data_IF_225085175735
#
_entry.id   IF_225085175735
#
_cell.length_a   1.000
_cell.length_b   1.000
_cell.length_c   1.000
_cell.angle_alpha   90.00
_cell.angle_beta   90.00
_cell.angle_gamma   90.00
#
_symmetry.space_group_name_H-M   'P 1'
#
loop_
_entity.id
_entity.type
_entity.pdbx_description
1 polymer ?
#
# COMPACT_ATOMS: atom_id res chain seq x y z
N UNK A 1 64.72 5.02 49.12
CA UNK A 1 64.37 4.97 47.42
C UNK A 1 63.33 3.78 47.55
N UNK A 2 62.00 3.68 47.42
CA UNK A 2 61.05 2.85 46.95
C UNK A 2 60.01 3.26 45.78
N UNK A 3 60.27 3.01 44.55
CA UNK A 3 59.36 3.12 43.41
C UNK A 3 58.05 2.55 43.46
N UNK A 4 57.03 3.09 43.79
CA UNK A 4 55.84 2.37 43.46
C UNK A 4 55.56 2.08 41.87
N UNK A 5 55.27 1.11 41.19
CA UNK A 5 55.08 1.18 39.90
C UNK A 5 53.69 0.99 40.42
N UNK A 6 52.50 1.67 39.30
CA UNK A 6 51.33 1.86 39.09
C UNK A 6 50.79 1.29 37.64
N UNK A 7 50.53 -0.16 38.04
CA UNK A 7 50.10 -0.57 36.50
C UNK A 7 48.10 -0.20 36.13
N UNK A 8 48.31 0.31 35.43
CA UNK A 8 47.39 1.34 34.66
C UNK A 8 46.64 -0.10 33.74
N UNK A 9 45.83 -0.88 34.10
CA UNK A 9 45.00 -1.47 33.44
C UNK A 9 44.00 -0.75 32.82
N UNK A 10 44.66 -0.73 31.50
CA UNK A 10 43.26 -0.44 30.44
C UNK A 10 42.99 -1.57 29.90
N UNK A 11 41.32 -1.68 30.66
CA UNK A 11 40.11 -2.45 29.70
C UNK A 11 39.70 -1.59 28.53
N UNK A 12 40.09 -2.80 27.56
CA UNK A 12 39.08 -2.18 26.56
C UNK A 12 37.56 -2.13 26.79
N UNK A 13 37.61 -1.07 26.45
CA UNK A 13 35.90 -0.42 26.27
C UNK A 13 35.21 -1.06 25.09
N UNK A 14 35.12 -2.16 24.84
CA UNK A 14 34.69 -2.90 23.58
C UNK A 14 33.24 -2.09 23.55
N UNK A 15 33.40 -0.84 22.51
CA UNK A 15 32.26 -0.07 22.12
C UNK A 15 31.52 -0.77 21.14
N UNK A 16 29.99 -1.68 22.15
CA UNK A 16 29.29 -2.17 21.01
C UNK A 16 28.81 -1.07 20.61
N UNK A 17 29.48 -1.12 18.87
CA UNK A 17 28.63 -0.37 17.92
C UNK A 17 27.09 -1.27 17.68
N UNK A 18 26.11 -0.07 17.80
CA UNK A 18 24.96 -0.67 17.58
C UNK A 18 25.04 -1.50 15.90
N UNK A 19 24.19 -2.70 15.71
CA UNK A 19 24.34 -3.15 14.38
C UNK A 19 23.53 -1.87 13.44
N UNK A 20 24.01 -1.77 12.49
CA UNK A 20 22.85 -0.78 11.78
C UNK A 20 21.99 -1.89 11.72
N UNK A 21 20.81 -1.00 11.24
CA UNK A 21 19.39 -1.87 11.29
C UNK A 21 18.96 -1.72 9.85
N UNK A 22 18.98 -1.99 8.98
CA UNK A 22 18.65 -2.32 7.31
C UNK A 22 16.80 -1.62 7.47
N UNK A 23 16.24 -0.45 6.79
CA UNK A 23 15.35 -0.25 6.39
C UNK A 23 14.53 -1.38 5.47
N UNK A 24 15.36 -2.14 4.84
CA UNK A 24 14.62 -3.16 3.75
C UNK A 24 15.17 -4.51 3.83
N UNK A 25 15.14 -5.22 5.31
CA UNK A 25 15.72 -6.59 5.38
C UNK A 25 14.63 -7.72 5.99
N UNK A 26 13.98 -7.32 6.42
CA UNK A 26 12.92 -8.25 7.55
C UNK A 26 11.47 -8.26 6.37
N UNK A 27 10.94 -9.65 6.15
CA UNK A 27 10.26 -9.95 4.57
C UNK A 27 8.97 -9.52 5.12
N UNK A 28 8.80 -9.40 6.67
CA UNK A 28 7.34 -9.56 7.53
C UNK A 28 7.37 -7.70 7.84
N UNK A 29 8.13 -6.71 7.04
CA UNK A 29 8.20 -5.50 7.56
C UNK A 29 6.90 -4.89 6.85
N UNK A 30 6.31 -4.02 7.28
CA UNK A 30 5.05 -2.95 6.85
C UNK A 30 5.24 -1.96 7.24
N UNK A 31 4.76 -1.36 6.42
CA UNK A 31 4.71 0.06 7.11
C UNK A 31 3.28 0.68 6.09
N UNK A 32 2.52 0.95 7.24
CA UNK A 32 1.30 2.05 6.43
C UNK A 32 1.35 3.78 7.23
N UNK A 33 1.00 3.90 5.52
CA UNK A 33 0.84 5.68 6.07
C UNK A 33 -0.57 6.08 5.81
N UNK A 34 -0.87 7.25 6.13
CA UNK A 34 -2.25 7.73 5.73
C UNK A 34 -1.75 8.87 4.79
N UNK A 35 -2.51 9.60 4.01
CA UNK A 35 -2.91 11.33 3.50
C UNK A 35 -3.96 11.34 3.41
N UNK A 36 -4.74 12.45 3.64
CA UNK A 36 -6.03 12.85 3.53
C UNK A 36 -5.91 14.45 3.61
N UNK A 37 -7.20 15.08 3.05
CA UNK A 37 -7.31 15.86 3.27
C UNK A 37 -8.84 16.04 3.12
N UNK A 38 -9.03 17.73 2.47
CA UNK A 38 -10.72 18.54 2.39
C UNK A 38 -10.56 18.28 0.68
N UNK A 39 -10.72 17.60 -0.15
CA UNK A 39 -11.81 17.87 -1.10
C UNK A 39 -12.52 19.32 -1.98
N UNK A 40 -13.59 19.26 -1.14
CA UNK A 40 -14.41 20.65 -1.16
C UNK A 40 -14.70 20.95 0.31
N UNK A 41 -15.54 21.56 0.34
CA UNK A 41 -16.35 21.69 1.70
C UNK A 41 -17.43 21.05 2.14
N UNK A 42 -17.73 19.84 1.38
CA UNK A 42 -18.20 18.58 1.90
C UNK A 42 -17.38 17.42 2.20
N UNK A 43 -16.46 17.07 1.21
CA UNK A 43 -15.80 15.94 1.33
C UNK A 43 -14.93 15.51 1.73
N UNK A 44 -13.85 14.72 2.58
CA UNK A 44 -12.78 14.71 2.61
C UNK A 44 -12.17 13.50 1.83
N UNK A 45 -11.16 13.53 1.28
CA UNK A 45 -10.86 12.25 0.57
C UNK A 45 -9.91 11.48 1.99
N UNK A 46 -9.29 10.58 2.08
CA UNK A 46 -8.29 9.37 3.19
C UNK A 46 -7.89 8.17 1.96
N UNK A 47 -6.43 8.13 1.43
CA UNK A 47 -5.87 7.44 1.21
C UNK A 47 -4.74 6.27 2.34
N UNK A 48 -5.18 5.36 2.71
CA UNK A 48 -4.61 4.57 3.60
C UNK A 48 -3.27 3.53 2.75
N UNK A 49 -1.90 3.85 2.73
CA UNK A 49 -0.92 3.19 1.97
C UNK A 49 -0.36 2.22 2.99
N UNK A 50 -0.50 1.00 2.54
CA UNK A 50 0.83 -0.48 3.28
C UNK A 50 1.39 -0.76 1.91
N UNK A 51 2.96 -0.97 2.59
CA UNK A 51 3.94 -0.85 1.61
C UNK A 51 4.44 -2.77 2.45
N UNK A 52 4.80 -3.10 1.89
CA UNK A 52 5.69 -4.60 1.99
C UNK A 52 6.34 -4.85 0.74
N UNK A 53 7.36 -5.92 1.43
CA UNK A 53 8.53 -6.63 0.52
C UNK A 53 7.66 -7.46 -0.09
N UNK A 54 8.32 -7.78 -1.20
CA UNK A 54 7.52 -8.95 -2.21
C UNK A 54 8.34 -9.57 -2.78
N UNK A 55 9.72 -10.05 -2.51
CA UNK A 55 10.83 -10.75 -2.78
C UNK A 55 11.54 -10.00 -3.44
N UNK A 56 12.80 -10.88 -3.79
CA UNK A 56 13.98 -10.03 -4.64
C UNK A 56 13.57 -10.14 -6.56
N UNK A 57 14.40 -9.31 -7.40
CA UNK A 57 14.01 -9.53 -8.28
C UNK A 57 16.31 -9.06 -8.86
N UNK A 58 16.03 -9.65 -10.35
CA UNK A 58 17.51 -8.82 -10.58
C UNK A 58 17.29 -8.09 -11.70
N UNK A 59 17.51 -6.53 -12.00
CA UNK A 59 17.38 -5.97 -13.16
C UNK A 59 18.78 -5.10 -13.46
N UNK A 60 19.25 -5.51 -14.79
CA UNK A 60 20.63 -5.25 -15.41
C UNK A 60 21.64 -5.72 -14.03
N UNK A 61 21.78 -6.83 -13.93
CA UNK A 61 22.71 -7.43 -13.03
C UNK A 61 22.97 -7.12 -11.67
N UNK A 62 21.71 -6.27 -11.13
CA UNK A 62 21.88 -5.40 -9.88
C UNK A 62 20.97 -6.56 -9.15
N UNK A 63 20.68 -6.58 -7.73
CA UNK A 63 19.89 -7.43 -7.16
C UNK A 63 18.97 -6.22 -6.29
N UNK A 64 17.89 -6.04 -6.18
CA UNK A 64 16.72 -5.70 -5.57
C UNK A 64 15.87 -6.61 -5.07
N UNK A 65 15.56 -5.63 -3.77
CA UNK A 65 14.03 -6.02 -3.28
C UNK A 65 12.67 -5.93 -3.77
N UNK A 66 12.02 -6.12 -4.33
CA UNK A 66 10.31 -5.66 -5.01
C UNK A 66 9.32 -4.96 -3.84
N UNK A 67 9.15 -4.00 -3.79
CA UNK A 67 8.22 -3.33 -2.88
C UNK A 67 6.83 -3.24 -3.32
N UNK A 68 5.89 -3.58 -2.61
CA UNK A 68 4.69 -3.63 -2.92
C UNK A 68 3.95 -2.79 -2.00
N UNK A 69 2.62 -2.43 -2.81
CA UNK A 69 1.69 -1.60 -1.90
C UNK A 69 0.20 -1.76 -1.90
N UNK A 70 -0.51 -1.44 -1.56
CA UNK A 70 -1.96 -1.35 -1.56
C UNK A 70 -2.31 -0.45 -0.71
N UNK A 71 -3.08 0.17 -1.58
CA UNK A 71 -3.59 1.43 -0.89
C UNK A 71 -5.35 1.56 -0.78
N UNK A 72 -5.90 1.89 -0.11
CA UNK A 72 -7.52 2.02 0.08
C UNK A 72 -7.93 3.63 0.56
N UNK A 73 -8.53 3.96 -1.03
CA UNK A 73 -8.81 5.34 -0.78
C UNK A 73 -10.55 5.01 -0.42
N UNK A 74 -11.19 5.66 0.50
CA UNK A 74 -12.44 6.51 0.72
C UNK A 74 -12.66 7.72 1.14
N UNK A 75 -14.03 8.13 1.12
CA UNK A 75 -14.39 9.40 1.51
C UNK A 75 -15.11 9.47 2.26
N UNK A 76 -14.82 10.77 2.86
CA UNK A 76 -15.46 11.08 4.00
C UNK A 76 -16.82 12.08 3.89
N UNK A 77 -17.44 12.48 5.10
CA UNK A 77 -18.44 13.56 5.32
C UNK A 77 -18.24 14.74 6.06
N UNK A 78 -17.94 15.69 5.75
CA UNK A 78 -17.54 16.75 6.64
C UNK A 78 -18.97 17.47 7.12
N UNK A 79 -19.61 18.40 6.04
CA UNK A 79 -20.86 18.46 5.90
C UNK A 79 -21.68 18.28 4.79
N UNK A 80 -22.01 17.67 4.26
CA UNK A 80 -22.42 17.04 2.96
C UNK A 80 -23.92 16.14 3.45
N UNK A 81 -25.20 16.67 2.66
CA UNK A 81 -26.39 15.75 3.04
C UNK A 81 -25.93 14.55 2.83
N UNK A 82 -26.84 13.64 3.97
CA UNK A 82 -26.83 12.25 3.64
C UNK A 82 -26.50 11.14 2.50
N UNK A 83 -25.52 10.81 2.55
CA UNK A 83 -25.13 9.52 1.24
C UNK A 83 -24.55 10.32 -0.08
N UNK A 84 -23.85 11.56 -0.03
CA UNK A 84 -22.77 12.33 -0.60
C UNK A 84 -21.16 11.38 -0.22
N UNK A 85 -20.18 11.45 -0.60
CA UNK A 85 -19.06 11.10 -0.58
C UNK A 85 -18.88 9.90 0.00
N UNK A 86 -19.29 9.22 -0.95
CA UNK A 86 -19.56 7.39 -0.54
C UNK A 86 -18.86 6.60 -1.06
N UNK A 87 -17.75 7.25 -2.00
CA UNK A 87 -16.82 6.64 -3.12
C UNK A 87 -15.57 5.65 -2.17
N UNK A 88 -15.41 4.33 -2.56
CA UNK A 88 -14.20 3.72 -2.19
C UNK A 88 -13.61 2.77 -2.91
N UNK A 89 -12.52 2.86 -2.89
CA UNK A 89 -11.94 1.27 -3.81
C UNK A 89 -10.33 1.02 -3.47
N UNK A 90 -9.78 0.13 -4.10
CA UNK A 90 -8.30 -0.54 -3.58
C UNK A 90 -7.21 -0.71 -4.68
N UNK A 91 -6.55 -0.23 -4.64
CA UNK A 91 -5.45 -0.40 -5.95
C UNK A 91 -3.94 -0.76 -4.86
N UNK A 92 -3.55 -1.80 -6.13
CA UNK A 92 -2.28 -2.82 -6.13
C UNK A 92 -1.05 -1.98 -6.66
N UNK A 93 -0.02 -1.78 -6.55
CA UNK A 93 1.04 -1.36 -6.72
C UNK A 93 2.36 -2.38 -6.31
N UNK A 94 3.08 -2.50 -7.97
CA UNK A 94 4.54 -3.18 -7.89
C UNK A 94 5.35 -2.62 -8.40
N UNK A 95 5.72 -1.87 -8.38
CA UNK A 95 6.80 -0.51 -9.20
C UNK A 95 7.63 -0.30 -8.67
N UNK A 96 8.29 -0.70 -7.38
CA UNK A 96 9.06 -0.13 -6.62
C UNK A 96 10.25 -1.22 -6.49
N UNK A 97 11.52 -0.67 -6.53
CA UNK A 97 12.66 -1.99 -6.17
C UNK A 97 13.75 -0.93 -5.81
N UNK A 98 14.28 -1.92 -4.17
CA UNK A 98 14.91 -1.24 -3.06
C UNK A 98 16.15 -2.27 -3.21
N UNK A 99 17.32 -1.44 -2.88
CA UNK A 99 18.53 -1.68 -2.33
C UNK A 99 19.31 -1.21 -1.04
N UNK A 100 19.64 -1.48 -0.38
CA UNK A 100 20.07 -1.49 0.60
C UNK A 100 21.76 -1.29 0.61
N UNK A 101 22.65 -0.33 0.89
CA UNK A 101 24.24 -0.85 0.66
C UNK A 101 25.01 0.40 1.02
N UNK A 102 25.55 0.02 2.36
CA UNK A 102 26.40 0.57 3.11
C UNK A 102 26.17 1.58 3.61
N UNK A 103 24.85 1.78 4.68
CA UNK A 103 23.87 2.32 5.26
C UNK A 103 22.92 3.29 4.32
N UNK A 104 23.07 3.38 3.01
CA UNK A 104 22.40 3.97 2.13
C UNK A 104 21.07 3.39 1.06
N UNK A 105 20.14 3.55 1.13
CA UNK A 105 18.89 3.59 0.29
C UNK A 105 18.89 3.60 -1.05
N UNK A 106 18.98 2.83 -1.87
CA UNK A 106 19.00 3.13 -3.04
C UNK A 106 17.25 2.61 -3.66
N UNK A 107 16.73 3.12 -4.30
CA UNK A 107 15.74 2.91 -5.23
C UNK A 107 15.24 3.75 -6.75
N UNK A 108 14.34 2.90 -7.05
CA UNK A 108 13.85 2.55 -8.61
C UNK A 108 12.64 2.20 -9.01
N UNK A 109 11.67 2.89 -9.77
CA UNK A 109 10.33 1.91 -10.54
C UNK A 109 10.92 1.18 -11.45
N UNK A 110 9.73 0.64 -12.56
CA UNK A 110 10.12 -0.33 -13.20
C UNK A 110 10.92 0.32 -14.80
N UNK A 111 10.53 1.56 -14.66
CA UNK A 111 10.94 2.23 -16.14
C UNK A 111 11.84 3.63 -15.78
N UNK A 112 11.99 3.43 -14.57
CA UNK A 112 12.95 4.61 -13.94
C UNK A 112 14.28 4.16 -13.40
N UNK A 113 15.45 5.23 -13.91
CA UNK A 113 16.81 5.12 -13.00
C UNK A 113 16.91 5.08 -11.45
N UNK A 114 17.85 4.48 -10.80
CA UNK A 114 18.08 4.20 -9.38
C UNK A 114 18.33 5.66 -8.68
N UNK A 115 17.87 6.24 -7.77
CA UNK A 115 18.29 6.80 -6.59
C UNK A 115 18.34 7.03 -5.69
N UNK A 116 18.98 7.57 -4.92
CA UNK A 116 19.35 7.64 -3.31
C UNK A 116 18.13 7.90 -2.87
N UNK A 117 17.30 7.19 -1.72
CA UNK A 117 16.40 7.77 -1.01
C UNK A 117 16.69 8.20 0.48
N UNK A 118 17.60 7.38 0.77
CA UNK A 118 17.68 7.20 2.42
C UNK A 118 19.04 7.62 2.51
N UNK A 119 20.06 8.19 3.25
CA UNK A 119 21.78 7.83 3.25
C UNK A 119 21.51 8.27 5.00
N UNK A 120 21.88 6.97 5.61
CA UNK A 120 22.26 7.39 6.96
C UNK A 120 22.74 6.70 7.45
N UNK A 121 24.29 7.51 7.28
CA UNK A 121 26.14 7.71 6.99
C UNK A 121 25.70 9.31 7.33
N UNK A 122 24.76 9.74 6.75
CA UNK A 122 24.87 11.58 7.22
C UNK A 122 25.02 12.27 8.85
N UNK A 123 26.16 13.12 8.88
CA UNK A 123 26.04 13.90 9.69
C UNK A 123 25.13 14.92 9.78
N UNK A 124 25.69 15.58 11.03
CA UNK A 124 24.71 17.06 11.04
C UNK A 124 25.41 17.95 10.62
N UNK A 125 24.85 18.87 9.39
CA UNK A 125 25.00 19.63 8.54
C UNK A 125 25.29 19.12 6.95
N UNK A 126 25.06 17.78 6.48
CA UNK A 126 25.10 17.23 5.50
C UNK A 126 23.39 17.35 4.83
N UNK A 127 23.32 16.99 3.50
CA UNK A 127 22.32 16.68 3.03
C UNK A 127 21.93 15.83 2.69
N UNK A 128 20.32 15.18 2.94
CA UNK A 128 19.60 13.61 2.67
C UNK A 128 18.76 14.13 1.43
N UNK A 129 18.80 13.43 0.53
CA UNK A 129 17.57 13.63 0.23
C UNK A 129 16.17 12.84 0.22
N UNK A 130 14.89 13.72 0.28
CA UNK A 130 13.62 13.16 0.29
C UNK A 130 13.04 11.61 -0.09
N UNK A 131 12.49 11.03 0.26
CA UNK A 131 12.21 9.53 0.03
C UNK A 131 11.08 9.55 -1.29
N UNK A 132 10.40 10.70 -1.40
CA UNK A 132 9.92 10.80 -2.54
C UNK A 132 10.43 11.28 -3.94
N UNK A 133 11.86 11.84 -3.91
CA UNK A 133 12.57 11.70 -5.15
C UNK A 133 12.25 10.39 -6.31
N UNK A 134 12.10 9.75 -6.01
CA UNK A 134 11.73 9.10 -7.18
C UNK A 134 10.93 9.51 -7.98
N UNK A 135 9.92 9.82 -8.05
CA UNK A 135 8.95 10.88 -8.97
C UNK A 135 9.45 11.76 -9.30
N UNK A 136 10.80 12.29 -9.74
CA UNK A 136 11.34 13.22 -10.33
C UNK A 136 11.25 14.45 -9.27
N UNK A 137 11.02 14.16 -8.45
CA UNK A 137 10.84 15.64 -7.19
C UNK A 137 12.47 15.39 -7.16
N UNK A 138 13.54 16.85 -6.80
CA UNK A 138 15.18 16.96 -6.26
C UNK A 138 15.11 17.51 -5.27
N UNK A 139 14.23 16.92 -4.01
CA UNK A 139 14.11 17.64 -2.84
C UNK A 139 15.25 17.31 -2.07
N UNK A 140 15.92 18.21 -1.05
CA UNK A 140 17.15 17.48 -0.38
C UNK A 140 16.29 18.49 0.88
N UNK A 141 17.22 17.58 2.18
CA UNK A 141 16.80 18.23 3.35
C UNK A 141 18.01 18.22 4.08
N UNK A 142 18.46 19.36 4.82
CA UNK A 142 20.15 19.28 5.80
C UNK A 142 20.00 18.58 7.08
N UNK A 143 20.53 17.73 7.42
CA UNK A 143 20.45 17.25 8.92
C UNK A 143 20.78 18.98 9.84
N UNK A 144 19.96 18.85 10.76
CA UNK A 144 20.11 20.28 12.19
C UNK A 144 20.39 19.34 13.28
N UNK A 145 19.90 18.21 13.49
CA UNK A 145 19.97 17.54 14.72
C UNK A 145 20.13 15.78 14.97
N UNK A 146 20.52 15.39 15.45
CA UNK A 146 20.46 13.88 15.14
C UNK A 146 20.67 13.08 16.77
N UNK A 147 19.46 13.30 17.37
CA UNK A 147 18.88 12.47 18.08
C UNK A 147 18.25 10.80 18.38
N UNK A 148 17.80 10.37 19.30
CA UNK A 148 17.50 8.86 18.90
C UNK A 148 16.28 8.73 19.37
N UNK A 149 15.29 7.82 18.94
CA UNK A 149 13.88 7.62 19.23
C UNK A 149 13.81 6.01 19.82
N UNK A 150 12.76 5.58 20.56
CA UNK A 150 12.68 4.13 21.04
C UNK A 150 11.69 3.24 20.05
N UNK A 151 12.42 2.08 19.41
CA UNK A 151 11.63 1.09 18.26
C UNK A 151 11.40 -0.11 19.26
N UNK A 152 10.82 -0.27 19.56
CA UNK A 152 10.59 -1.84 19.98
C UNK A 152 11.31 -2.18 20.90
N UNK A 153 11.51 -1.38 22.29
CA UNK A 153 12.48 -1.54 23.24
C UNK A 153 13.93 -1.15 23.12
N UNK A 154 14.32 -0.69 21.82
CA UNK A 154 15.80 -0.59 21.07
C UNK A 154 15.41 0.57 20.44
N UNK A 155 16.80 1.95 21.06
CA UNK A 155 17.06 3.08 20.40
C UNK A 155 17.61 3.03 19.88
N UNK A 156 16.96 3.82 18.20
CA UNK A 156 16.95 3.94 16.74
C UNK A 156 17.62 5.49 16.44
N UNK A 157 18.52 5.79 15.48
CA UNK A 157 18.85 7.50 15.19
C UNK A 157 17.69 7.82 14.83
N UNK A 158 17.09 8.90 15.12
CA UNK A 158 16.53 9.92 14.10
C UNK A 158 17.50 11.23 14.02
N UNK A 159 17.38 11.53 12.35
CA UNK A 159 17.38 12.38 11.70
C UNK A 159 16.35 13.60 11.55
N UNK A 160 16.55 14.63 12.44
CA UNK A 160 15.31 15.94 12.09
C UNK A 160 16.41 16.95 11.04
N UNK A 161 15.73 17.53 10.10
CA UNK A 161 15.45 18.40 9.28
C UNK A 161 14.96 19.77 9.66
N UNK A 162 15.28 20.14 9.79
CA UNK A 162 14.46 21.78 10.03
C UNK A 162 13.90 22.05 8.60
N UNK A 163 12.66 22.70 9.69
CA UNK A 163 11.75 23.26 8.92
C UNK A 163 12.14 24.43 7.96
N UNK A 164 11.92 23.61 6.20
CA UNK A 164 12.06 24.77 5.37
C UNK A 164 10.51 25.86 4.87
N UNK A 165 11.02 26.82 5.19
CA UNK A 165 9.05 27.94 5.51
C UNK A 165 9.07 28.00 4.39
N UNK A 166 9.47 27.12 2.93
CA UNK A 166 9.13 26.80 1.47
C UNK A 166 8.65 25.31 1.21
N UNK A 167 9.15 24.19 2.36
CA UNK A 167 8.28 23.01 1.87
C UNK A 167 7.16 22.28 3.33
N UNK A 168 6.88 23.32 3.74
CA UNK A 168 5.47 23.82 4.93
C UNK A 168 5.59 22.19 5.55
N UNK A 169 5.52 22.55 6.85
CA UNK A 169 5.29 20.88 7.67
C UNK A 169 6.29 21.49 8.95
N UNK A 170 5.87 20.64 9.92
CA UNK A 170 6.50 20.95 11.36
C UNK A 170 6.84 19.78 11.74
N UNK A 171 8.51 19.81 11.70
CA UNK A 171 9.50 19.16 12.33
C UNK A 171 9.82 17.37 11.67
N UNK A 172 10.45 17.74 10.42
CA UNK A 172 10.06 16.58 9.65
C UNK A 172 11.62 15.82 10.16
N UNK A 173 11.53 14.23 10.04
CA UNK A 173 12.41 13.52 10.67
C UNK A 173 12.66 12.37 9.47
N UNK A 174 13.87 11.64 9.73
CA UNK A 174 14.14 9.87 9.49
C UNK A 174 14.25 9.45 10.52
N UNK A 175 13.95 8.14 10.85
CA UNK A 175 14.07 6.92 11.61
C UNK A 175 14.77 5.44 10.89
N UNK A 176 16.55 5.66 11.27
CA UNK A 176 16.51 4.27 11.22
C UNK A 176 16.22 2.94 11.37
N UNK A 177 16.18 2.23 9.71
CA UNK A 177 15.63 1.24 9.77
C UNK A 177 13.84 1.13 9.66
N UNK A 178 13.41 2.61 10.38
CA UNK A 178 11.65 2.42 10.11
C UNK A 178 11.26 3.61 9.08
N UNK A 179 12.22 4.51 8.09
CA UNK A 179 11.92 5.42 7.26
C UNK A 179 11.54 6.90 7.48
N UNK A 180 11.10 7.84 6.65
CA UNK A 180 10.82 8.91 6.66
C UNK A 180 9.32 9.22 7.59
N UNK A 181 9.42 10.46 8.12
CA UNK A 181 8.00 10.54 9.23
C UNK A 181 6.45 10.34 8.61
N UNK A 182 6.75 10.34 7.13
CA UNK A 182 5.26 10.16 6.65
C UNK A 182 5.25 8.83 5.70
N UNK A 183 6.36 8.00 5.84
CA UNK A 183 6.50 6.84 5.21
C UNK A 183 7.45 6.13 4.62
N UNK A 184 8.21 5.20 4.20
CA UNK A 184 9.52 5.32 3.56
C UNK A 184 9.28 5.41 2.16
N UNK A 185 8.71 5.93 1.71
CA UNK A 185 8.57 6.70 -0.22
C UNK A 185 7.91 7.82 -0.25
N UNK A 186 7.24 8.42 1.32
CA UNK A 186 6.70 9.63 1.33
C UNK A 186 7.56 11.13 1.28
N UNK A 187 7.65 12.81 0.77
CA UNK A 187 8.04 13.32 0.99
C UNK A 187 8.06 13.54 2.61
N UNK A 188 9.12 14.34 2.75
CA UNK A 188 9.19 14.69 4.38
C UNK A 188 8.23 15.75 4.75
N UNK A 189 7.57 16.63 3.94
CA UNK A 189 6.64 17.47 4.11
C UNK A 189 5.33 16.66 4.99
N UNK A 190 4.90 17.41 6.00
CA UNK A 190 3.79 16.81 6.83
C UNK A 190 2.24 17.36 6.56
N UNK A 191 2.46 18.23 5.45
CA UNK A 191 1.26 18.77 5.11
C UNK A 191 1.48 19.28 3.73
N UNK A 192 0.55 18.95 2.68
CA UNK A 192 0.58 19.43 1.60
C UNK A 192 -0.52 20.75 1.10
N UNK A 193 -0.17 21.59 1.38
CA UNK A 193 -1.44 22.63 0.86
C UNK A 193 -1.79 22.88 2.16
N UNK A 194 -2.81 23.53 2.00
CA UNK A 194 -4.04 24.29 3.56
C UNK A 194 -4.74 22.75 3.84
N UNK A 195 -4.67 22.11 3.17
CA UNK A 195 -5.59 20.94 3.36
C UNK A 195 -5.56 19.77 3.38
N UNK A 196 -4.18 19.33 3.42
CA UNK A 196 -4.30 17.89 3.09
C UNK A 196 -2.50 17.79 3.73
N UNK A 197 -2.88 16.12 4.59
CA UNK A 197 -1.92 15.70 5.48
C UNK A 197 -1.02 14.53 4.94
N UNK A 198 -0.23 14.59 5.15
CA UNK A 198 0.61 12.76 5.06
C UNK A 198 0.91 12.23 6.70
N UNK A 199 1.24 11.11 7.09
CA UNK A 199 1.97 10.77 8.22
C UNK A 199 2.33 9.25 8.10
N UNK A 200 3.07 8.91 8.56
CA UNK A 200 3.27 7.01 8.49
C UNK A 200 2.75 7.04 10.20
N UNK A 201 1.76 5.81 9.98
CA UNK A 201 0.70 5.60 10.56
C UNK A 201 1.51 4.63 11.95
N UNK A 202 1.64 3.56 11.24
CA UNK A 202 2.89 2.37 12.20
C UNK A 202 3.93 1.53 11.27
N UNK A 203 4.45 1.23 11.82
CA UNK A 203 5.35 -0.12 11.13
C UNK A 203 5.33 -1.46 11.74
N UNK A 204 5.32 -2.38 11.22
CA UNK A 204 4.98 -3.73 12.31
C UNK A 204 5.76 -5.08 11.22
N UNK A 205 6.91 -6.24 12.09
CA UNK A 205 7.21 -6.80 12.43
C UNK A 205 6.68 -8.41 12.54
N UNK A 206 6.52 -8.88 11.64
CA UNK A 206 6.19 -10.51 12.46
C UNK A 206 5.01 -10.36 12.79
N UNK A 207 4.04 -9.82 12.53
CA UNK A 207 2.41 -9.42 12.88
C UNK A 207 2.54 -8.41 13.99
N UNK A 208 3.72 -8.03 14.90
CA UNK A 208 3.81 -7.07 15.89
C UNK A 208 3.94 -5.60 15.47
N UNK A 209 3.39 -4.50 15.84
CA UNK A 209 3.47 -2.98 15.64
C UNK A 209 4.77 -2.90 16.36
N UNK A 210 6.03 -2.27 15.94
CA UNK A 210 7.15 -2.03 16.28
C UNK A 210 7.49 -0.68 16.50
N UNK A 211 6.60 0.43 15.72
CA UNK A 211 6.52 1.67 16.01
C UNK A 211 4.96 2.25 15.20
N UNK A 212 4.86 3.43 16.01
CA UNK A 212 3.56 4.24 15.31
C UNK A 212 2.53 3.68 16.49
N UNK A 213 1.07 3.81 16.02
CA UNK A 213 -0.12 3.48 16.67
C UNK A 213 -0.14 1.71 16.60
N UNK A 214 -0.41 1.49 17.66
CA UNK A 214 -0.61 -0.08 18.56
C UNK A 214 -1.53 -1.16 17.62
N UNK A 215 -2.86 0.25 17.22
CA UNK A 215 -4.16 -0.25 16.59
C UNK A 215 -4.32 -0.18 15.13
N UNK A 216 -3.06 0.05 14.53
CA UNK A 216 -2.62 -0.19 12.67
C UNK A 216 -3.01 -0.90 12.34
N UNK A 217 -4.28 -0.64 11.44
CA UNK A 217 -4.40 -1.64 10.54
C UNK A 217 -3.67 -1.81 9.20
N UNK A 218 -3.10 -3.49 8.89
CA UNK A 218 -2.21 -3.81 7.17
C UNK A 218 -3.51 -4.14 6.90
N UNK A 219 -3.84 -2.93 5.59
CA UNK A 219 -4.31 -3.51 4.33
C UNK A 219 -3.49 -4.61 3.34
N UNK A 220 -3.66 -6.14 4.25
CA UNK A 220 -2.84 -7.06 3.30
C UNK A 220 -4.10 -7.96 2.76
N UNK A 221 -5.09 -8.02 2.81
CA UNK A 221 -5.74 -8.42 2.26
C UNK A 221 -7.42 -7.44 2.01
N UNK A 222 -7.81 -7.92 0.58
CA UNK A 222 -9.18 -7.55 -0.01
C UNK A 222 -9.94 -7.55 1.19
N UNK A 223 -10.99 -6.90 1.85
CA UNK A 223 -12.43 -7.53 2.85
C UNK A 223 -13.15 -7.07 1.31
N UNK A 224 -13.74 -8.76 0.97
CA UNK A 224 -14.71 -8.73 -0.34
C UNK A 224 -15.60 -7.89 -0.16
N UNK A 225 -15.45 -6.47 0.01
CA UNK A 225 -16.70 -5.64 -0.04
C UNK A 225 -17.05 -6.48 -1.87
N UNK A 226 -18.25 -7.04 -1.49
CA UNK A 226 -19.01 -7.54 -3.02
C UNK A 226 -20.29 -6.17 -2.88
N UNK A 227 -20.09 -5.17 -2.94
CA UNK A 227 -20.56 -4.64 -3.65
C UNK A 227 -21.14 -4.77 -5.17
N UNK A 228 -21.87 -6.50 -5.42
CA UNK A 228 -22.29 -6.97 -6.40
C UNK A 228 -23.43 -6.53 -6.16
N UNK A 229 -23.97 -5.43 -7.13
CA UNK A 229 -25.70 -6.05 -7.52
C UNK A 229 -25.53 -7.98 -7.94
N UNK A 230 -25.68 -8.58 -6.91
CA UNK A 230 -25.44 -9.56 -7.00
C UNK A 230 -27.35 -10.31 -8.01
N UNK A 231 -26.93 -10.39 -9.47
CA UNK A 231 -27.32 -11.47 -9.88
C UNK A 231 -27.92 -12.53 -9.55
N UNK A 232 -29.25 -12.45 -9.03
CA UNK A 232 -29.85 -13.98 -8.35
C UNK A 232 -30.35 -14.55 -9.47
N UNK A 233 -30.15 -16.01 -9.47
CA UNK A 233 -30.45 -16.97 -10.31
C UNK A 233 -31.20 -17.92 -9.84
N UNK A 234 -32.78 -18.37 -9.81
CA UNK A 234 -33.51 -19.14 -9.28
C UNK A 234 -34.70 -19.66 -10.14
N UNK A 235 -34.60 -21.18 -9.84
CA UNK A 235 -34.36 -21.92 -9.37
C UNK A 235 -32.72 -22.14 -9.48
N UNK A 236 -31.51 -23.20 -9.03
CA UNK A 236 -30.51 -23.39 -9.16
C UNK A 236 -29.99 -24.10 -8.42
N UNK A 237 -30.42 -25.74 -8.60
CA UNK A 237 -30.23 -26.28 -10.28
C UNK A 237 -31.94 -26.03 -10.61
N UNK A 238 -32.43 -25.78 -11.70
CA UNK A 238 -33.26 -25.91 -12.31
C UNK A 238 -34.25 -27.08 -12.95
N UNK A 239 -35.39 -27.07 -13.45
CA UNK A 239 -36.04 -27.81 -14.76
C UNK A 239 -35.96 -27.41 -15.98
N UNK A 240 -34.98 -26.40 -16.10
CA UNK A 240 -34.83 -25.22 -17.13
C UNK A 240 -35.18 -24.28 -17.23
N UNK A 241 -35.85 -23.64 -16.30
CA UNK A 241 -37.00 -21.86 -16.13
C UNK A 241 -35.84 -21.45 -15.01
N UNK A 242 -35.54 -20.38 -15.63
CA UNK A 242 -34.53 -19.59 -14.61
C UNK A 242 -35.37 -18.09 -14.95
N UNK A 243 -34.93 -17.67 -13.03
CA UNK A 243 -35.56 -16.22 -12.80
C UNK A 243 -34.02 -15.30 -12.02
N UNK A 244 -33.78 -14.39 -13.24
CA UNK A 244 -32.45 -13.12 -13.13
C UNK A 244 -33.40 -12.68 -12.55
N UNK A 245 -33.16 -12.76 -11.48
CA UNK A 245 -33.26 -11.09 -10.40
C UNK A 245 -31.53 -9.91 -10.15
N UNK A 246 -31.88 -8.72 -10.66
CA UNK A 246 -30.54 -7.76 -10.57
C UNK A 246 -30.30 -7.71 -11.88
N UNK A 247 -30.77 -7.81 -13.15
CA UNK A 247 -30.28 -7.90 -13.88
C UNK A 247 -30.52 -6.61 -14.71
N UNK A 248 -29.24 -5.54 -14.74
CA UNK A 248 -30.00 -3.96 -14.81
C UNK A 248 -30.75 -3.66 -16.23
N UNK A 249 -31.14 -3.20 -17.01
CA UNK A 249 -32.20 -2.76 -17.90
C UNK A 249 -31.30 -2.37 -19.22
N UNK A 250 -29.73 -2.42 -19.00
CA UNK A 250 -28.61 -1.94 -19.94
C UNK A 250 -27.84 -2.92 -19.81
N UNK A 251 -28.17 -4.22 -19.13
CA UNK A 251 -27.07 -5.94 -19.42
C UNK A 251 -28.16 -6.57 -20.23
N UNK A 252 -26.95 -7.00 -21.40
CA UNK A 252 -27.39 -8.45 -21.93
C UNK A 252 -27.09 -9.81 -21.11
N UNK A 253 -26.89 -11.03 -21.73
CA UNK A 253 -26.73 -12.04 -20.97
C UNK A 253 -26.47 -13.08 -22.22
N UNK A 254 -25.63 -13.97 -22.31
CA UNK A 254 -25.26 -14.88 -22.57
C UNK A 254 -24.76 -16.42 -22.02
N UNK A 255 -25.64 -17.89 -22.25
CA UNK A 255 -26.16 -18.71 -22.14
C UNK A 255 -24.89 -19.61 -23.30
N UNK A 256 -23.45 -20.33 -22.38
CA UNK A 256 -22.87 -20.71 -23.02
C UNK A 256 -23.33 -22.52 -22.44
N UNK A 257 -22.79 -23.27 -23.44
CA UNK A 257 -22.31 -24.72 -23.18
C UNK A 257 -20.59 -24.78 -22.80
N UNK A 258 -20.99 -25.98 -22.36
CA UNK A 258 -19.50 -26.77 -21.68
C UNK A 258 -18.36 -26.14 -22.92
N UNK A 259 -18.79 -26.33 -24.50
CA UNK A 259 -17.34 -26.12 -25.40
C UNK A 259 -17.43 -24.33 -25.64
N UNK A 260 -18.33 -23.63 -24.37
CA UNK A 260 -18.09 -22.30 -24.99
C UNK A 260 -18.56 -21.84 -26.14
N UNK A 261 -19.95 -22.37 -26.70
CA UNK A 261 -20.57 -22.08 -27.57
C UNK A 261 -21.87 -21.45 -26.99
N UNK A 262 -22.27 -19.79 -27.86
CA UNK A 262 -23.31 -19.57 -27.60
C UNK A 262 -24.91 -20.43 -27.82
N UNK A 263 -25.54 -20.63 -26.94
CA UNK A 263 -27.24 -20.91 -27.00
C UNK A 263 -28.35 -19.97 -26.91
N UNK A 264 -27.92 -19.43 -26.22
CA UNK A 264 -29.27 -18.07 -25.83
C UNK A 264 -27.86 -16.78 -25.78
N UNK A 265 -29.20 -16.30 -26.09
CA UNK A 265 -28.70 -14.21 -25.72
C UNK A 265 -29.94 -13.60 -25.49
N UNK A 266 -29.66 -12.67 -24.37
CA UNK A 266 -31.09 -11.98 -24.09
C UNK A 266 -30.75 -11.16 -23.48
N UNK A 267 -31.78 -10.14 -23.12
CA UNK A 267 -31.69 -9.08 -21.50
C UNK A 267 -33.08 -9.13 -20.80
N UNK A 268 -34.29 -10.27 -20.75
CA UNK A 268 -35.12 -10.66 -20.01
C UNK A 268 -34.82 -11.09 -18.56
N UNK A 269 -35.31 -10.44 -17.66
CA UNK A 269 -35.23 -11.22 -16.30
C UNK A 269 -35.63 -13.07 -16.08
N UNK A 270 -36.61 -13.65 -17.70
CA UNK A 270 -36.32 -14.84 -17.70
C UNK A 270 -36.21 -15.78 -18.76
N UNK A 271 -35.60 -16.71 -18.23
CA UNK A 271 -34.81 -17.52 -18.96
C UNK A 271 -35.24 -18.55 -19.39
N UNK A 272 -35.52 -19.16 -20.41
CA UNK A 272 -35.66 -20.34 -20.76
C UNK A 272 -34.76 -21.38 -21.41
N UNK A 273 -34.40 -22.47 -20.80
CA UNK A 273 -33.67 -23.09 -21.36
C UNK A 273 -33.63 -24.85 -21.39
N UNK A 274 -35.00 -25.37 -21.37
CA UNK A 274 -36.08 -26.47 -21.80
C UNK A 274 -35.48 -27.03 -22.75
N UNK A 275 -35.60 -26.30 -23.69
CA UNK A 275 -34.90 -26.72 -25.00
C UNK A 275 -33.62 -27.80 -25.05
N UNK A 276 -32.81 -27.22 -23.94
CA UNK A 276 -31.48 -27.86 -23.92
C UNK A 276 -31.25 -28.91 -22.72
N UNK A 277 -30.99 -29.87 -23.18
CA UNK A 277 -30.60 -31.37 -22.38
C UNK A 277 -29.87 -30.51 -20.67
N UNK A 278 -30.10 -31.76 -20.16
CA UNK A 278 -29.57 -31.68 -18.50
C UNK A 278 -28.53 -31.28 -18.66
N UNK A 279 -27.57 -30.73 -17.76
CA UNK A 279 -26.26 -30.45 -17.72
C UNK A 279 -26.03 -29.19 -16.97
N UNK A 280 -24.43 -28.54 -16.74
CA UNK A 280 -24.05 -27.37 -16.39
C UNK A 280 -23.73 -26.58 -17.75
N UNK A 281 -24.51 -25.74 -17.37
CA UNK A 281 -24.16 -24.27 -18.37
C UNK A 281 -23.36 -23.08 -18.01
N UNK A 282 -22.97 -22.13 -18.90
CA UNK A 282 -22.71 -20.46 -18.30
C UNK A 282 -23.21 -19.34 -18.58
N UNK A 283 -23.46 -18.66 -17.82
CA UNK A 283 -24.36 -17.26 -18.04
C UNK A 283 -23.50 -16.62 -17.82
N UNK A 284 -23.25 -15.38 -18.72
CA UNK A 284 -22.41 -14.26 -19.01
C UNK A 284 -23.51 -13.25 -18.78
N UNK A 285 -23.11 -12.27 -18.00
CA UNK A 285 -23.86 -10.77 -18.19
C UNK A 285 -22.52 -9.30 -18.97
N UNK A 286 -23.24 -8.97 -20.04
CA UNK A 286 -22.16 -8.27 -20.74
C UNK A 286 -22.41 -6.96 -20.23
N UNK A 287 -21.72 -5.90 -19.96
CA UNK A 287 -22.08 -4.63 -20.21
C UNK A 287 -22.67 -3.57 -20.94
N UNK A 288 -22.82 -1.94 -20.68
CA UNK A 288 -23.04 -1.38 -22.13
C UNK A 288 -21.56 -1.32 -23.18
N UNK A 289 -20.32 -1.47 -22.71
CA UNK A 289 -19.35 -1.26 -23.32
C UNK A 289 -18.69 -2.74 -23.63
N UNK A 290 -19.53 -3.93 -23.66
CA UNK A 290 -19.52 -5.33 -24.32
C UNK A 290 -18.30 -6.15 -23.17
N UNK A 291 -17.84 -5.59 -22.36
CA UNK A 291 -17.23 -6.40 -21.23
C UNK A 291 -17.98 -7.28 -20.87
N UNK A 292 -17.88 -8.11 -20.31
CA UNK A 292 -18.24 -9.22 -19.00
C UNK A 292 -18.42 -8.50 -17.62
N UNK A 293 -19.76 -8.51 -16.96
CA UNK A 293 -19.55 -7.94 -15.79
C UNK A 293 -20.07 -9.16 -14.85
N UNK A 294 -20.51 -9.81 -15.24
CA UNK A 294 -21.03 -11.18 -14.28
C UNK A 294 -21.04 -12.03 -15.01
N UNK A 295 -20.72 -13.70 -13.93
CA UNK A 295 -20.93 -14.63 -14.79
C UNK A 295 -21.18 -15.86 -13.87
N UNK A 296 -22.45 -16.86 -13.92
CA UNK A 296 -22.90 -17.59 -12.98
C UNK A 296 -22.71 -19.08 -13.90
N UNK A 297 -23.02 -20.40 -13.14
CA UNK A 297 -23.33 -21.62 -13.61
C UNK A 297 -24.69 -21.51 -13.47
N UNK A 298 -25.55 -22.17 -14.23
CA UNK A 298 -26.59 -23.06 -14.43
C UNK A 298 -26.88 -24.48 -14.40
N UNK A 299 -27.55 -25.19 -13.60
CA UNK A 299 -27.47 -26.48 -13.54
C UNK A 299 -29.14 -26.54 -14.12
N UNK A 300 -29.08 -27.64 -14.82
CA UNK A 300 -30.33 -28.28 -15.48
C UNK A 300 -30.64 -29.15 -15.02
N UNK A 301 -31.22 -29.84 -14.38
CA UNK A 301 -31.52 -31.32 -13.70
C UNK A 301 -33.28 -31.61 -13.58
N UNK A 302 -34.00 -32.62 -14.31
CA UNK A 302 -34.96 -32.60 -14.97
C UNK A 302 -35.66 -33.69 -13.73
#
# INVERSE_FOLDING_TARGET
MRGLFLYLFLSPILGFAQAHVRLFDEPTRMWTSSYGGTVDAYCSDTWETTFWLAGDTLISDTMYQKVASRTYYYQGYINAPMNACTTSFYFDDVSRFVREVDHMVYARLSNSSERLIYDFNAEIGDTIPFPWNLDNSYTYGVVDEIDSVEVNGTYRKRFRIPEDPQLGGDDPFIVEGIGGCNGPFQGLHGQIGLSHFVALICVAEQDEVIYGDPNCSFITSIAVQRARHELLITPNPSNGHFRLSGLAPSQRYMVLDAAGRALVTGSSPELDMRPYPDGLYLLRVVGTEGNVVDAQRLLIQR
#
